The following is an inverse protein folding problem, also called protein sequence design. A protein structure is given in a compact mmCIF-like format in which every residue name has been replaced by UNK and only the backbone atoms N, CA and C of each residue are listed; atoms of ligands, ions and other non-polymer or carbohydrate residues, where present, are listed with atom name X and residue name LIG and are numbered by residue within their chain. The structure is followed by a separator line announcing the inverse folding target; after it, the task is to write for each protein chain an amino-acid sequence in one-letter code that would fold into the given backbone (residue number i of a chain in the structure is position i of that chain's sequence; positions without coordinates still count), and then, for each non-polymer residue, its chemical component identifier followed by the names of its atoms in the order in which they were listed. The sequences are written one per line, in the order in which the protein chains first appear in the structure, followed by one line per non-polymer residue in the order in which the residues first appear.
data_IF_438581168812
#
_entry.id   IF_438581168812
#
_cell.length_a   1.000
_cell.length_b   1.000
_cell.length_c   1.000
_cell.angle_alpha   90.00
_cell.angle_beta   90.00
_cell.angle_gamma   90.00
#
_symmetry.space_group_name_H-M   'P 1'
#
loop_
_entity.id
_entity.type
_entity.pdbx_description
1 polymer ?
#
# COMPACT_ATOMS: atom_id res chain seq x y z
N UNK A 1 36.37 0.37 34.05
CA UNK A 1 35.13 -0.27 34.70
C UNK A 1 33.98 1.15 34.83
N UNK A 2 34.18 2.36 35.37
CA UNK A 2 33.10 3.71 35.07
C UNK A 2 32.79 3.35 33.76
N UNK A 3 33.51 3.17 32.51
CA UNK A 3 33.24 3.29 31.14
C UNK A 3 31.94 2.38 31.04
N UNK A 4 31.95 1.15 31.38
CA UNK A 4 31.12 0.02 31.15
C UNK A 4 29.91 0.50 31.93
N UNK A 5 30.06 1.40 33.03
CA UNK A 5 28.70 1.22 33.17
C UNK A 5 27.81 2.43 32.80
N UNK A 6 28.90 3.20 31.99
CA UNK A 6 28.00 4.71 31.50
C UNK A 6 27.12 3.93 30.06
N UNK A 7 28.16 3.21 29.52
CA UNK A 7 27.54 2.09 28.43
C UNK A 7 25.99 1.61 28.41
N UNK A 8 26.30 0.88 30.02
CA UNK A 8 25.04 0.05 30.07
C UNK A 8 23.88 0.88 30.69
N UNK A 9 24.10 2.33 30.62
CA UNK A 9 22.54 3.14 31.33
C UNK A 9 22.24 3.80 30.27
N UNK A 10 22.97 3.79 28.83
CA UNK A 10 22.59 4.33 27.26
C UNK A 10 21.60 3.44 26.59
N UNK A 11 22.34 1.77 27.14
CA UNK A 11 21.38 0.78 26.73
C UNK A 11 20.23 0.70 26.85
N UNK A 12 20.16 0.99 28.58
CA UNK A 12 18.70 0.82 29.52
C UNK A 12 17.19 1.91 28.86
N UNK A 13 17.89 2.87 28.06
CA UNK A 13 17.39 4.13 28.23
C UNK A 13 16.43 3.92 26.63
N UNK A 14 16.82 2.97 26.00
CA UNK A 14 16.11 2.61 24.89
C UNK A 14 15.02 1.95 24.50
N UNK A 15 14.67 1.02 25.81
CA UNK A 15 13.37 0.75 25.56
C UNK A 15 12.34 0.87 26.57
N UNK A 16 11.98 2.37 26.72
CA UNK A 16 11.03 3.29 26.80
C UNK A 16 10.45 4.17 26.28
N UNK A 17 9.70 4.08 25.37
CA UNK A 17 8.32 4.89 24.67
C UNK A 17 7.38 3.63 24.12
N UNK A 18 6.71 3.42 25.29
CA UNK A 18 5.54 2.19 25.31
C UNK A 18 4.22 3.38 25.13
N UNK A 19 4.18 4.92 25.35
CA UNK A 19 3.20 5.69 25.26
C UNK A 19 2.86 7.01 24.73
N UNK A 20 3.17 6.53 23.87
CA UNK A 20 2.59 7.49 22.55
C UNK A 20 0.96 7.23 22.45
N UNK A 21 0.20 7.33 23.61
CA UNK A 21 -1.96 7.77 23.01
C UNK A 21 -1.77 8.62 22.32
N UNK A 22 -1.27 8.44 21.04
CA UNK A 22 -2.58 8.96 19.88
C UNK A 22 -3.83 8.60 19.52
N UNK A 23 -4.73 8.91 20.57
CA UNK A 23 -6.26 9.03 19.92
C UNK A 23 -6.08 9.67 18.45
N UNK A 24 -5.82 8.96 17.58
CA UNK A 24 -6.36 8.64 16.36
C UNK A 24 -7.59 7.89 16.72
N UNK A 25 -8.59 8.31 16.45
CA UNK A 25 -10.01 7.62 15.93
C UNK A 25 -8.88 6.99 14.24
N UNK A 26 -9.32 5.82 14.75
CA UNK A 26 -8.94 4.92 13.54
C UNK A 26 -9.66 5.31 12.39
N UNK A 27 -9.63 6.04 11.97
CA UNK A 27 -10.21 6.86 10.23
C UNK A 27 -9.98 5.77 9.19
N UNK A 28 -10.96 4.97 9.11
CA UNK A 28 -11.30 3.73 8.13
C UNK A 28 -10.46 4.58 7.18
N UNK A 29 -9.61 4.36 6.42
CA UNK A 29 -8.80 4.66 5.47
C UNK A 29 -9.26 3.95 4.21
N UNK A 30 -9.71 4.49 3.32
CA UNK A 30 -10.64 3.56 2.81
C UNK A 30 -9.64 2.79 1.58
N UNK A 31 -9.30 1.48 0.72
CA UNK A 31 -8.06 1.16 0.19
C UNK A 31 -7.84 1.83 -1.19
N UNK A 32 -6.55 2.29 -1.38
CA UNK A 32 -6.03 2.90 -2.73
C UNK A 32 -6.56 2.60 -3.60
N UNK A 33 -7.37 2.84 -4.60
CA UNK A 33 -7.66 2.56 -6.21
C UNK A 33 -6.58 2.61 -6.63
N UNK A 34 -6.05 1.32 -7.44
CA UNK A 34 -5.19 0.89 -8.73
C UNK A 34 -5.54 0.36 -9.57
N UNK A 35 -5.93 0.84 -10.61
CA UNK A 35 -5.68 0.61 -12.25
C UNK A 35 -4.50 -0.06 -12.73
N UNK A 36 -4.74 -1.35 -13.26
CA UNK A 36 -3.47 -1.91 -14.35
C UNK A 36 -4.47 -1.91 -15.53
N UNK A 37 -3.27 -2.73 -16.32
CA UNK A 37 -3.56 -2.56 -17.89
C UNK A 37 -3.68 -4.14 -18.07
N UNK A 38 -3.07 -5.04 -17.37
CA UNK A 38 -2.65 -6.41 -17.54
C UNK A 38 -2.65 -7.17 -16.54
N UNK A 39 -2.94 -8.58 -16.59
CA UNK A 39 -3.07 -9.70 -15.80
C UNK A 39 -1.75 -9.85 -14.62
N UNK A 40 -0.26 -10.26 -15.31
CA UNK A 40 0.48 -9.74 -14.30
C UNK A 40 0.55 -8.76 -13.39
N UNK A 41 0.29 -7.23 -13.47
CA UNK A 41 -0.01 -6.25 -12.86
C UNK A 41 -1.15 -6.65 -11.75
N UNK A 42 -2.01 -6.72 -12.40
CA UNK A 42 -3.12 -7.15 -11.26
C UNK A 42 -2.93 -8.09 -10.01
N UNK A 43 -1.75 -8.94 -10.55
CA UNK A 43 -1.58 -10.04 -9.71
C UNK A 43 -0.14 -9.80 -8.99
N UNK A 44 0.76 -8.57 -9.20
CA UNK A 44 1.38 -8.38 -8.09
C UNK A 44 0.94 -6.63 -7.46
N UNK A 45 0.01 -5.97 -7.74
CA UNK A 45 -0.63 -5.05 -6.99
C UNK A 45 -1.31 -5.81 -6.14
N UNK A 46 -2.44 -6.62 -5.92
CA UNK A 46 -3.41 -7.64 -5.18
C UNK A 46 -2.84 -7.96 -3.78
N UNK A 47 -1.24 -8.90 -4.80
CA UNK A 47 -0.52 -9.54 -3.36
C UNK A 47 0.65 -8.57 -2.40
N UNK A 48 1.38 -7.68 -2.87
CA UNK A 48 1.76 -6.38 -2.84
C UNK A 48 1.36 -5.55 -2.01
N UNK A 49 -0.19 -5.11 -2.38
CA UNK A 49 -1.24 -4.22 -1.20
C UNK A 49 -1.79 -4.83 -0.30
N UNK A 50 -2.26 -5.86 -0.35
CA UNK A 50 -3.60 -6.88 0.24
C UNK A 50 -4.70 -6.20 0.03
N UNK A 51 -4.72 -5.92 1.64
CA UNK A 51 -6.39 -5.29 1.97
C UNK A 51 -5.91 -3.71 1.65
N UNK A 52 -5.31 -2.89 1.65
CA UNK A 52 -4.81 -1.52 1.37
C UNK A 52 -5.29 -1.33 0.13
N UNK A 53 -5.18 -2.10 -0.52
CA UNK A 53 -5.31 -1.61 -2.08
C UNK A 53 -6.48 -2.13 -3.09
N UNK A 54 -7.16 -1.40 -3.58
CA UNK A 54 -8.63 -2.16 -4.57
C UNK A 54 -7.88 -1.83 -5.59
N UNK A 55 -8.01 -3.46 -6.38
CA UNK A 55 -7.21 -2.96 -7.95
C UNK A 55 -8.45 -3.78 -9.02
N UNK A 56 -8.40 -2.98 -10.10
CA UNK A 56 -9.13 -2.48 -11.39
C UNK A 56 -8.19 -2.97 -12.32
N UNK A 57 -8.59 -3.75 -13.45
CA UNK A 57 -8.58 -4.04 -14.47
C UNK A 57 -9.31 -3.72 -15.71
N UNK A 58 -9.70 -2.91 -16.04
CA UNK A 58 -10.61 -2.13 -16.72
C UNK A 58 -11.02 -3.02 -18.23
N UNK A 59 -10.66 -4.28 -18.48
CA UNK A 59 -10.24 -5.00 -19.85
C UNK A 59 -12.01 -5.16 -19.92
N UNK A 60 -12.69 -5.50 -20.92
CA UNK A 60 -13.84 -6.06 -21.09
C UNK A 60 -13.27 -7.08 -21.75
N UNK A 61 -14.54 -8.19 -20.77
CA UNK A 61 -14.53 -9.87 -20.61
C UNK A 61 -14.49 -10.45 -21.80
N UNK A 62 -14.49 -9.57 -23.22
CA UNK A 62 -14.72 -10.27 -24.62
C UNK A 62 -13.16 -9.64 -25.25
N UNK A 63 -12.24 -9.23 -24.41
CA UNK A 63 -11.06 -9.21 -25.46
C UNK A 63 -10.20 -9.37 -24.26
N UNK A 64 -8.71 -10.02 -24.95
CA UNK A 64 -7.57 -10.24 -24.18
C UNK A 64 -6.83 -8.51 -23.95
N UNK A 65 -6.39 -8.49 -22.62
CA UNK A 65 -5.47 -7.35 -22.08
C UNK A 65 -4.40 -7.20 -22.97
N UNK A 66 -3.61 -8.09 -24.18
CA UNK A 66 -2.76 -7.90 -24.76
C UNK A 66 -3.01 -7.24 -25.99
N UNK A 67 -3.99 -7.14 -26.24
CA UNK A 67 -4.57 -6.61 -27.70
C UNK A 67 -5.64 -5.71 -27.13
N UNK A 68 -6.29 -5.19 -26.19
CA UNK A 68 -6.82 -4.59 -25.73
C UNK A 68 -6.25 -3.13 -26.31
N UNK A 69 -7.47 -1.88 -27.10
CA UNK A 69 -6.97 -0.73 -27.32
C UNK A 69 -8.08 0.33 -26.48
N UNK A 70 -7.43 0.63 -25.44
CA UNK A 70 -8.64 2.00 -24.53
C UNK A 70 -8.66 2.99 -25.32
N UNK A 71 -9.79 3.37 -25.87
CA UNK A 71 -9.62 4.88 -26.39
C UNK A 71 -11.36 5.41 -25.92
N UNK A 72 -11.39 6.77 -25.95
CA UNK A 72 -12.16 7.56 -26.03
C UNK A 72 -12.45 7.68 -24.41
N UNK A 73 -13.68 7.76 -24.02
CA UNK A 73 -14.66 7.81 -22.66
C UNK A 73 -14.33 6.81 -21.85
N UNK A 74 -13.98 6.01 -22.11
CA UNK A 74 -14.16 5.04 -21.19
C UNK A 74 -12.88 4.91 -20.52
N UNK A 75 -11.46 4.91 -22.00
CA UNK A 75 -9.87 5.29 -21.49
C UNK A 75 -9.68 6.24 -20.62
N UNK A 76 -10.35 7.22 -20.28
CA UNK A 76 -10.53 8.57 -19.66
C UNK A 76 -10.73 8.48 -17.97
N UNK A 77 -11.83 7.69 -17.59
CA UNK A 77 -12.63 7.12 -16.18
C UNK A 77 -11.82 7.26 -15.13
N UNK A 78 -10.28 5.77 -16.03
CA UNK A 78 -9.58 5.45 -15.03
C UNK A 78 -8.21 6.36 -15.20
N UNK A 79 -7.91 7.16 -15.93
CA UNK A 79 -6.77 8.36 -15.83
C UNK A 79 -6.90 9.52 -15.19
N UNK A 80 -7.70 10.15 -14.15
CA UNK A 80 -8.39 11.32 -13.84
C UNK A 80 -8.12 11.54 -12.74
#
# INVERSE_FOLDING_TARGET
MKQLVYLAIFVLAACGQTDRKLGASKKKTEPLEVVVVNYPLQYFAKRIGGEQVKVALPVPAAEDPADWRPAGAPAREFIA
#
